data_IF_602367670137
#
_entry.id   IF_602367670137
#
_cell.length_a   1.000
_cell.length_b   1.000
_cell.length_c   1.000
_cell.angle_alpha   90.00
_cell.angle_beta   90.00
_cell.angle_gamma   90.00
#
_symmetry.space_group_name_H-M   'P 1'
#
loop_
_entity.id
_entity.type
_entity.pdbx_description
1 polymer ?
#
# COMPACT_ATOMS: atom_id res chain seq x y z
N UNK A 1 17.00 -3.57 28.21
CA UNK A 1 17.32 -3.31 26.17
C UNK A 1 16.04 -3.22 26.11
N UNK A 2 15.39 -4.94 25.79
CA UNK A 2 14.16 -5.16 25.03
C UNK A 2 13.00 -4.28 25.90
N UNK A 3 12.88 -3.86 26.93
CA UNK A 3 11.53 -2.87 27.53
C UNK A 3 11.51 -1.56 26.88
N UNK A 4 12.69 -0.89 26.12
CA UNK A 4 12.63 0.19 26.02
C UNK A 4 12.31 0.22 23.90
N UNK A 5 12.46 -0.68 23.67
CA UNK A 5 12.11 -1.15 22.10
C UNK A 5 10.46 -1.27 22.26
N UNK A 6 9.92 -2.34 23.22
CA UNK A 6 8.86 -2.72 23.37
C UNK A 6 8.31 -0.91 23.47
N UNK A 7 8.33 -1.13 24.29
CA UNK A 7 7.57 1.15 25.06
C UNK A 7 7.75 1.71 23.38
N UNK A 8 8.54 1.70 22.94
CA UNK A 8 9.10 2.67 21.49
C UNK A 8 8.04 1.94 20.13
N UNK A 9 7.68 0.19 20.56
CA UNK A 9 6.77 0.47 19.85
C UNK A 9 4.92 0.26 19.70
N UNK A 10 5.14 0.15 21.46
CA UNK A 10 3.52 0.24 21.79
C UNK A 10 3.21 1.80 22.04
N UNK A 11 3.76 2.64 21.68
CA UNK A 11 3.65 4.08 21.45
C UNK A 11 3.74 4.67 20.02
N UNK A 12 4.23 3.70 18.86
CA UNK A 12 4.48 3.94 17.71
C UNK A 12 3.34 3.64 17.07
N UNK A 13 3.18 2.21 16.90
CA UNK A 13 1.92 1.45 16.41
C UNK A 13 0.86 2.64 16.52
N UNK A 14 -0.04 3.10 17.73
CA UNK A 14 -1.34 4.14 17.44
C UNK A 14 -0.92 5.03 16.54
N UNK A 15 0.01 5.52 16.28
CA UNK A 15 0.14 7.06 15.88
C UNK A 15 0.41 7.14 14.19
N UNK A 16 1.28 5.18 13.99
CA UNK A 16 1.55 5.46 12.29
C UNK A 16 -0.10 5.03 11.99
N UNK A 17 -0.54 3.94 12.71
CA UNK A 17 -1.86 3.70 12.14
C UNK A 17 -3.13 5.17 12.45
N UNK A 18 -3.08 5.99 13.29
CA UNK A 18 -3.83 7.41 13.44
C UNK A 18 -3.42 7.65 12.26
N UNK A 19 -2.61 8.47 11.82
CA UNK A 19 -2.02 9.37 10.72
C UNK A 19 -2.15 8.82 9.55
N UNK A 20 -1.86 7.27 9.45
CA UNK A 20 -2.18 6.98 8.45
C UNK A 20 -3.87 6.91 7.64
N UNK A 21 -4.92 6.61 8.84
CA UNK A 21 -6.18 6.96 8.72
C UNK A 21 -6.58 8.14 8.37
N UNK A 22 -5.91 9.09 9.46
CA UNK A 22 -6.38 10.22 9.17
C UNK A 22 -6.07 10.95 7.78
N UNK A 23 -4.68 10.89 7.05
CA UNK A 23 -4.49 11.09 5.68
C UNK A 23 -5.72 10.31 4.61
N UNK A 24 -5.71 9.36 4.78
CA UNK A 24 -6.53 8.38 3.95
C UNK A 24 -8.03 8.99 4.46
N UNK A 25 -8.39 9.50 4.98
CA UNK A 25 -10.11 9.69 5.20
C UNK A 25 -10.27 11.31 4.96
N UNK A 26 -8.98 12.11 4.70
CA UNK A 26 -9.17 13.61 4.34
C UNK A 26 -9.08 13.53 2.80
N UNK A 27 -8.73 12.49 2.11
CA UNK A 27 -8.16 12.58 0.92
C UNK A 27 -9.68 11.87 0.08
N UNK A 28 -10.98 12.23 -0.26
CA UNK A 28 -11.76 11.54 -0.44
C UNK A 28 -12.25 10.79 -2.31
N UNK A 29 -10.95 11.63 -2.79
CA UNK A 29 -11.62 11.37 -4.12
C UNK A 29 -12.13 10.51 -4.97
N UNK A 30 -11.66 9.28 -4.38
CA UNK A 30 -12.61 7.73 -4.55
C UNK A 30 -11.99 6.58 -3.25
N UNK A 31 -13.19 6.53 -2.42
CA UNK A 31 -13.17 6.36 -1.04
C UNK A 31 -13.07 4.44 -1.40
N UNK A 32 -11.50 4.05 -2.12
CA UNK A 32 -11.22 2.62 -2.01
C UNK A 32 -11.51 2.06 -0.49
N UNK A 33 -11.28 0.81 -0.32
CA UNK A 33 -11.41 0.05 0.83
C UNK A 33 -9.80 -0.04 1.05
N UNK A 34 -9.30 -0.40 2.49
CA UNK A 34 -7.86 -0.98 2.21
C UNK A 34 -7.50 -1.73 1.32
N UNK A 35 -8.18 -3.10 1.38
CA UNK A 35 -7.69 -4.31 0.91
C UNK A 35 -7.88 -3.38 -0.79
N UNK A 36 -8.69 -2.92 -1.60
CA UNK A 36 -8.78 -1.95 -2.76
C UNK A 36 -7.23 -0.72 -3.03
N UNK A 37 -7.08 -0.07 -2.36
CA UNK A 37 -6.03 0.70 -1.73
C UNK A 37 -4.84 0.06 -2.09
N UNK A 38 -4.70 -1.11 -0.95
CA UNK A 38 -3.53 -2.10 -0.96
C UNK A 38 -3.20 -3.10 -2.48
N UNK A 39 -4.13 -3.74 -2.81
CA UNK A 39 -3.99 -4.37 -4.69
C UNK A 39 -3.80 -2.82 -5.27
N UNK A 40 -4.33 -2.07 -5.39
CA UNK A 40 -3.53 -0.96 -6.40
C UNK A 40 -2.17 -0.42 -6.70
N UNK A 41 -1.85 -0.62 -5.15
CA UNK A 41 -0.51 0.33 -4.84
C UNK A 41 0.25 -0.93 -5.19
N UNK A 42 0.01 -2.20 -4.47
CA UNK A 42 0.49 -3.77 -5.16
C UNK A 42 0.80 -3.68 -6.48
N UNK A 43 -0.17 -3.17 -7.61
CA UNK A 43 0.21 -3.16 -8.74
C UNK A 43 1.01 -1.98 -9.26
N UNK A 44 0.75 -0.95 -8.83
CA UNK A 44 1.23 0.14 -9.52
C UNK A 44 3.15 0.38 -9.12
N UNK A 45 3.40 -0.96 -8.13
CA UNK A 45 4.92 -0.66 -7.87
C UNK A 45 5.33 -2.01 -7.65
N UNK A 46 4.51 -2.92 -8.22
CA UNK A 46 5.17 -4.60 -9.53
C UNK A 46 4.82 -4.70 -10.20
N UNK A 47 3.88 -4.03 -10.73
CA UNK A 47 3.51 -4.07 -12.34
C UNK A 47 2.49 -5.59 -12.25
N UNK A 48 1.87 -5.63 -13.43
CA UNK A 48 0.73 -6.97 -13.45
C UNK A 48 1.22 -8.12 -12.62
N UNK A 49 0.10 -8.27 -12.26
CA UNK A 49 0.32 -9.83 -11.08
C UNK A 49 -1.09 -10.61 -10.95
N UNK A 50 -1.09 -11.70 -11.41
CA UNK A 50 -2.25 -12.88 -11.18
C UNK A 50 -2.90 -12.55 -10.59
N UNK A 51 -4.67 -13.29 -9.83
CA UNK A 51 -5.28 -13.23 -8.96
C UNK A 51 -4.99 -13.71 -7.98
N UNK A 52 -4.34 -15.18 -8.35
CA UNK A 52 -3.74 -15.84 -7.39
C UNK A 52 -3.03 -15.46 -6.18
N UNK A 53 -2.25 -14.66 -6.90
CA UNK A 53 -0.97 -13.99 -6.30
C UNK A 53 -1.26 -12.84 -5.42
N UNK A 54 -2.20 -11.95 -6.38
CA UNK A 54 -2.87 -10.77 -4.97
C UNK A 54 -3.60 -11.15 -3.78
N UNK A 55 -4.27 -12.26 -4.48
CA UNK A 55 -5.30 -12.86 -3.16
C UNK A 55 -4.43 -13.69 -1.77
N UNK A 56 -3.10 -14.26 -2.45
CA UNK A 56 -2.16 -14.83 -1.43
C UNK A 56 -1.07 -13.30 -0.47
N UNK A 57 -0.97 -12.23 -1.40
CA UNK A 57 -0.47 -11.03 -0.78
C UNK A 57 -1.20 -10.42 0.17
N UNK A 58 -2.39 -10.29 0.21
CA UNK A 58 -3.90 -9.76 0.41
C UNK A 58 -4.30 -10.68 2.01
N UNK A 59 -3.70 -11.77 1.85
CA UNK A 59 -4.31 -13.26 2.48
C UNK A 59 -5.68 -12.75 2.60
N UNK A 60 -6.45 -13.40 1.69
CA UNK A 60 -7.77 -13.25 1.64
C UNK A 60 -8.30 -14.39 0.06
N UNK A 61 -9.15 -15.20 0.32
CA UNK A 61 -9.81 -16.03 -0.31
C UNK A 61 -10.46 -15.38 -1.62
N UNK A 62 -10.28 -16.37 -2.92
CA UNK A 62 -9.82 -15.61 -4.59
C UNK A 62 -11.23 -15.06 -4.28
N UNK A 63 -12.89 -15.55 -3.85
CA UNK A 63 -14.01 -14.83 -4.02
C UNK A 63 -13.73 -13.40 -3.51
N UNK A 64 -13.49 -13.03 -2.21
CA UNK A 64 -12.94 -12.18 -1.91
C UNK A 64 -12.44 -10.54 -2.88
N UNK A 65 -11.08 -11.48 -3.65
CA UNK A 65 -9.85 -11.10 -4.20
C UNK A 65 -10.61 -10.69 -5.96
N UNK A 66 -11.94 -11.55 -6.15
CA UNK A 66 -12.76 -11.35 -7.24
C UNK A 66 -13.23 -9.98 -7.38
N UNK A 67 -14.29 -9.76 -5.89
CA UNK A 67 -15.20 -9.02 -5.90
C UNK A 67 -14.03 -7.67 -5.66
N UNK A 68 -12.61 -7.51 -5.05
CA UNK A 68 -12.07 -6.22 -5.20
C UNK A 68 -11.34 -5.96 -6.39
N UNK A 69 -11.15 -6.62 -7.04
CA UNK A 69 -10.60 -6.73 -8.77
C UNK A 69 -11.98 -6.08 -9.27
N UNK A 70 -13.46 -6.42 -9.50
CA UNK A 70 -14.01 -6.31 -10.33
C UNK A 70 -14.80 -4.88 -9.49
N UNK A 71 -14.44 -4.41 -8.53
CA UNK A 71 -14.90 -2.95 -8.32
C UNK A 71 -13.67 -2.05 -8.45
N UNK A 72 -12.43 -2.57 -8.76
CA UNK A 72 -11.26 -1.29 -9.24
C UNK A 72 -11.54 -1.33 -10.61
N UNK A 73 -11.90 -2.42 -11.69
CA UNK A 73 -11.97 -2.18 -13.16
C UNK A 73 -12.87 -1.88 -13.21
N UNK A 74 -14.20 -1.70 -12.54
CA UNK A 74 -15.70 -1.26 -12.52
C UNK A 74 -15.44 0.70 -12.08
N UNK A 75 -14.51 0.86 -11.75
CA UNK A 75 -14.14 2.40 -11.22
C UNK A 75 -12.80 2.52 -12.60
N UNK A 76 -12.77 1.89 -13.60
CA UNK A 76 -11.93 1.84 -14.70
C UNK A 76 -10.26 2.01 -14.49
N UNK A 77 -9.85 1.33 -13.55
CA UNK A 77 -8.73 1.77 -12.13
C UNK A 77 -7.46 0.34 -13.05
N UNK A 78 -8.18 -0.58 -13.08
CA UNK A 78 -7.29 -1.96 -13.59
C UNK A 78 -8.00 -2.58 -14.54
N UNK A 79 -7.55 -3.36 -15.34
CA UNK A 79 -8.10 -4.26 -16.20
C UNK A 79 -7.82 -5.50 -16.03
N UNK A 80 -8.05 -6.67 -16.76
CA UNK A 80 -7.85 -8.10 -16.48
C UNK A 80 -7.50 -8.62 -17.89
N UNK A 81 -6.80 -9.27 -18.07
CA UNK A 81 -6.40 -10.11 -19.26
C UNK A 81 -5.92 -11.71 -18.91
N UNK A 82 -6.16 -12.78 -20.06
CA UNK A 82 -5.65 -14.39 -19.58
C UNK A 82 -4.05 -14.33 -19.75
N UNK A 83 -3.26 -14.67 -18.85
CA UNK A 83 -2.11 -14.50 -18.90
C UNK A 83 -1.39 -15.58 -19.50
N UNK A 84 -0.31 -15.26 -20.90
CA UNK A 84 -0.23 -15.67 -21.59
C UNK A 84 1.10 -17.48 -21.94
N UNK A 85 1.33 -17.17 -20.39
CA UNK A 85 2.20 -18.55 -19.67
C UNK A 85 1.29 -19.25 -19.28
N UNK A 86 0.36 -18.67 -18.85
CA UNK A 86 -1.11 -19.81 -18.01
C UNK A 86 -2.63 -19.47 -18.91
N UNK A 87 -3.10 -20.14 -19.70
CA UNK A 87 -4.55 -19.48 -20.32
C UNK A 87 -5.40 -19.67 -18.91
N UNK A 88 -5.26 -20.86 -18.23
CA UNK A 88 -6.50 -20.75 -17.36
C UNK A 88 -6.32 -19.53 -15.82
N UNK A 89 -5.20 -18.85 -15.69
CA UNK A 89 -4.75 -17.62 -14.84
C UNK A 89 -4.99 -16.60 -15.34
N UNK A 90 -5.29 -15.30 -14.58
CA UNK A 90 -5.75 -13.98 -15.21
C UNK A 90 -4.95 -13.51 -14.07
N UNK A 91 -4.49 -12.67 -15.40
CA UNK A 91 -3.67 -11.27 -15.12
C UNK A 91 -4.41 -9.90 -14.79
N UNK A 92 -3.90 -9.54 -13.98
CA UNK A 92 -4.46 -8.03 -14.09
C UNK A 92 -3.65 -7.10 -13.52
N UNK A 93 -3.93 -5.80 -14.34
CA UNK A 93 -2.26 -4.62 -14.41
C UNK A 93 -3.28 -3.18 -14.39
N UNK A 94 -2.54 -1.94 -13.89
CA UNK A 94 -3.31 -1.14 -13.58
C UNK A 94 -3.39 -0.20 -15.16
N UNK A 95 -4.80 0.87 -15.34
CA UNK A 95 -4.72 1.05 -16.67
C UNK A 95 -4.16 2.43 -16.50
N UNK A 96 -4.58 3.49 -17.71
CA UNK A 96 -3.45 4.86 -17.31
C UNK A 96 -4.36 5.84 -16.61
N UNK A 97 -6.14 5.23 -16.26
CA UNK A 97 -6.58 5.84 -15.65
C UNK A 97 -6.53 5.74 -14.21
N UNK A 98 -6.32 4.46 -13.64
CA UNK A 98 -5.85 4.06 -12.21
C UNK A 98 -3.95 4.59 -12.27
N UNK A 99 -3.34 4.67 -13.14
CA UNK A 99 -2.29 5.86 -12.68
C UNK A 99 -2.72 7.04 -12.51
N UNK A 100 -3.36 7.53 -13.30
CA UNK A 100 -3.47 9.12 -13.03
C UNK A 100 -3.98 9.46 -11.62
N UNK A 101 -5.50 8.42 -11.35
CA UNK A 101 -6.20 7.93 -10.02
C UNK A 101 -4.94 8.16 -8.58
N UNK A 102 -3.93 7.46 -9.09
CA UNK A 102 -3.15 7.35 -7.97
C UNK A 102 -2.14 8.49 -7.95
N UNK A 103 -1.82 8.85 -9.03
CA UNK A 103 -1.23 10.37 -8.55
C UNK A 103 -1.74 11.53 -8.01
N UNK A 104 -2.96 11.77 -8.36
CA UNK A 104 -4.11 12.46 -7.62
C UNK A 104 -3.87 12.47 -6.63
N UNK A 105 -4.30 11.29 -5.99
CA UNK A 105 -4.44 10.45 -4.38
C UNK A 105 -3.09 10.74 -4.00
N UNK A 106 -1.98 10.72 -4.42
CA UNK A 106 -0.66 11.06 -3.89
C UNK A 106 -0.72 12.57 -3.55
N UNK A 107 -0.78 13.48 -4.53
CA UNK A 107 -0.99 14.80 -4.34
C UNK A 107 -1.53 15.67 -3.28
N UNK A 108 -3.02 14.99 -3.15
CA UNK A 108 -3.55 15.20 -2.45
C UNK A 108 -3.72 14.79 -0.91
N UNK A 109 -2.81 13.66 -0.80
CA UNK A 109 -1.89 13.22 0.56
C UNK A 109 -0.94 13.90 1.35
N UNK A 110 -0.20 14.16 0.06
CA UNK A 110 1.21 14.94 0.29
C UNK A 110 0.31 16.53 1.25
N UNK A 111 -0.68 16.57 0.19
CA UNK A 111 -0.74 18.18 0.15
C UNK A 111 -1.58 18.52 1.83
N UNK A 112 -2.27 17.61 2.22
CA UNK A 112 -3.08 18.10 3.61
C UNK A 112 -1.87 17.49 4.86
N UNK A 113 -0.51 16.40 4.53
CA UNK A 113 0.21 16.47 5.26
C UNK A 113 1.48 17.80 5.47
N UNK A 114 1.28 18.48 4.46
CA UNK A 114 2.45 19.61 4.16
C UNK A 114 0.87 21.08 5.14
N UNK A 115 -0.07 20.50 5.17
CA UNK A 115 -0.44 21.49 5.80
C UNK A 115 -0.48 21.07 7.44
N UNK A 116 -0.55 19.79 7.55
CA UNK A 116 -0.32 19.74 8.86
C UNK A 116 1.23 19.62 9.70
N UNK A 117 1.82 19.72 8.77
CA UNK A 117 3.64 20.19 9.08
C UNK A 117 3.46 21.82 9.48
N UNK A 118 2.79 22.46 8.53
CA UNK A 118 2.92 23.73 8.99
C UNK A 118 2.50 24.54 10.22
N UNK A 119 1.23 23.86 10.68
CA UNK A 119 0.89 23.86 11.61
C UNK A 119 2.34 24.02 13.31
N UNK A 120 2.88 23.28 12.55
CA UNK A 120 4.42 22.62 13.79
C UNK A 120 5.02 23.74 13.88
N UNK A 121 5.77 23.72 15.34
CA UNK A 121 6.76 24.68 15.32
C UNK A 121 8.39 23.91 14.38
N UNK A 122 9.04 24.87 14.43
CA UNK A 122 10.75 24.05 13.62
C UNK A 122 11.09 22.87 14.65
N UNK A 123 11.15 22.97 16.00
CA UNK A 123 11.74 21.91 16.53
C UNK A 123 11.26 20.57 16.23
N UNK A 124 9.52 20.34 16.03
CA UNK A 124 8.67 19.32 16.02
C UNK A 124 9.33 18.83 14.15
N UNK A 125 9.26 19.61 13.37
CA UNK A 125 9.52 19.56 12.02
C UNK A 125 10.94 18.94 11.84
N UNK A 126 12.19 19.34 12.82
CA UNK A 126 13.33 18.94 12.57
C UNK A 126 13.11 17.38 13.79
N UNK A 127 12.65 17.07 13.96
CA UNK A 127 12.76 16.03 14.70
C UNK A 127 11.75 15.05 14.16
N UNK A 128 10.62 15.20 13.11
CA UNK A 128 10.02 14.59 11.92
C UNK A 128 11.13 14.01 11.27
N UNK A 129 11.66 14.96 10.81
CA UNK A 129 12.60 14.86 9.52
C UNK A 129 13.70 13.79 10.02
N UNK A 130 14.58 14.23 11.33
CA UNK A 130 15.54 13.61 11.86
C UNK A 130 14.89 11.55 11.77
N UNK A 131 13.93 11.58 12.05
CA UNK A 131 13.17 10.21 12.35
C UNK A 131 13.03 9.94 10.78
N UNK A 132 12.56 10.15 9.74
CA UNK A 132 12.43 9.66 8.43
C UNK A 132 13.31 8.48 8.03
N UNK A 133 14.78 8.88 7.93
CA UNK A 133 15.56 7.46 7.88
C UNK A 133 15.61 6.53 8.64
N UNK A 134 15.32 6.33 9.74
CA UNK A 134 14.65 4.90 10.51
C UNK A 134 13.77 4.71 10.51
N UNK A 135 12.83 5.39 10.25
CA UNK A 135 11.32 4.83 9.65
C UNK A 135 11.04 4.28 7.85
N UNK A 136 11.78 4.36 7.44
CA UNK A 136 12.32 3.54 6.21
C UNK A 136 12.88 2.71 6.35
N UNK A 137 14.12 2.25 7.13
CA UNK A 137 14.53 1.27 7.30
C UNK A 137 13.78 0.34 7.89
N UNK A 138 12.92 0.55 8.54
CA UNK A 138 11.28 -0.22 9.73
C UNK A 138 10.73 -1.30 8.24
N UNK A 139 10.66 -0.36 6.88
CA UNK A 139 9.92 -0.52 5.44
C UNK A 139 10.48 -1.51 4.95
N UNK A 140 11.68 -1.31 4.69
CA UNK A 140 13.01 -2.25 3.99
C UNK A 140 12.79 -3.84 4.36
N UNK A 141 12.52 -4.27 5.62
CA UNK A 141 12.65 -5.31 6.48
C UNK A 141 11.79 -6.43 5.89
N UNK A 142 10.13 -5.58 6.10
CA UNK A 142 9.12 -6.57 5.03
C UNK A 142 9.08 -6.48 3.47
N UNK A 143 9.84 -5.61 3.03
CA UNK A 143 9.87 -6.05 1.46
C UNK A 143 11.08 -7.01 1.24
N UNK A 144 11.84 -7.34 2.17
CA UNK A 144 12.84 -8.20 1.86
C UNK A 144 12.76 -9.41 2.18
N UNK A 145 11.81 -9.70 3.47
CA UNK A 145 11.09 -10.77 3.92
C UNK A 145 10.23 -11.10 2.84
N UNK A 146 9.57 -10.56 1.87
CA UNK A 146 8.39 -10.98 1.49
C UNK A 146 9.02 -11.51 0.11
N UNK A 147 10.20 -10.96 -0.41
CA UNK A 147 10.73 -11.40 -1.66
C UNK A 147 11.94 -12.74 -1.31
N UNK A 148 11.88 -12.87 0.24
CA UNK A 148 12.66 -14.29 0.27
C UNK A 148 11.93 -15.30 0.35
N UNK A 149 10.91 -14.97 0.66
CA UNK A 149 9.65 -15.68 1.08
C UNK A 149 8.99 -16.66 -0.58
N UNK A 150 8.54 -15.41 -1.40
CA UNK A 150 8.65 -15.65 -2.90
C UNK A 150 9.46 -16.79 -3.45
N UNK A 151 10.53 -16.39 -3.36
CA UNK A 151 12.11 -17.14 -3.80
C UNK A 151 11.81 -18.46 -3.51
N UNK A 152 11.45 -18.63 -2.10
CA UNK A 152 11.32 -20.30 -1.52
C UNK A 152 10.32 -21.03 -1.99
N UNK A 153 8.97 -20.28 -2.63
CA UNK A 153 7.83 -21.07 -3.10
C UNK A 153 8.20 -21.36 -4.06
N UNK A 154 9.01 -20.85 -5.05
CA UNK A 154 9.33 -20.64 -6.64
C UNK A 154 10.27 -22.11 -6.49
N UNK A 155 10.97 -22.30 -5.90
CA UNK A 155 12.01 -23.69 -5.71
C UNK A 155 11.36 -25.01 -5.31
N UNK A 156 9.90 -24.84 -4.79
CA UNK A 156 9.52 -26.02 -4.26
C UNK A 156 8.06 -26.73 -5.60
#
# INVERSE_FOLDING_TARGET
MTTKVADLAHRLRPLVFRLYYLVRRETPQVRLTLTQGSVLSELLNGGPRRMSTLADLERVRMPTMTDVVRRLERLGLVSRRPDPADGRAVLVEVTEVGQRFHRQLIVAREEFLRERLLELDETDRVAIEAALPALTKLLRQEIQEAKKEELIRDER
#
